data_IF_625881092911
#
_entry.id   IF_625881092911
#
_cell.length_a   1.000
_cell.length_b   1.000
_cell.length_c   1.000
_cell.angle_alpha   90.00
_cell.angle_beta   90.00
_cell.angle_gamma   90.00
#
_symmetry.space_group_name_H-M   'P 1'
#
loop_
_entity.id
_entity.type
_entity.pdbx_description
1 polymer ?
#
# COMPACT_ATOMS: atom_id res chain seq x y z
N UNK A 1 -5.40 -1.70 -4.68
CA UNK A 1 -5.55 -0.29 -3.72
C UNK A 1 -3.97 0.96 -3.59
N UNK A 2 -5.06 1.62 -3.72
CA UNK A 2 -3.59 2.79 -4.16
C UNK A 2 -3.91 4.30 -3.28
N UNK A 3 -2.79 4.55 -2.24
CA UNK A 3 -3.06 5.76 -1.42
C UNK A 3 -2.59 7.12 -1.94
N UNK A 4 -3.10 8.26 -1.87
CA UNK A 4 -3.02 9.67 -1.68
C UNK A 4 -2.05 9.83 -1.02
N UNK A 5 -1.10 10.15 -0.74
CA UNK A 5 -0.54 11.06 0.31
C UNK A 5 -1.10 12.22 0.45
N UNK A 6 -0.71 12.27 1.97
CA UNK A 6 -1.50 13.63 2.91
C UNK A 6 -0.03 15.07 3.17
N UNK A 7 -0.23 16.06 3.27
CA UNK A 7 0.54 17.60 3.13
C UNK A 7 1.91 17.19 3.95
N UNK A 8 1.55 16.48 4.68
CA UNK A 8 2.84 16.85 5.81
C UNK A 8 4.29 15.71 5.24
N UNK A 9 3.67 14.27 4.07
CA UNK A 9 4.43 13.40 3.84
C UNK A 9 5.41 13.43 2.79
N UNK A 10 6.60 12.81 2.30
CA UNK A 10 7.95 13.47 2.01
C UNK A 10 7.29 13.57 0.27
N UNK A 11 6.31 13.07 0.31
CA UNK A 11 5.43 13.05 -1.53
C UNK A 11 3.97 13.62 -1.49
N UNK A 12 3.84 15.05 -0.83
CA UNK A 12 2.52 15.07 -0.83
C UNK A 12 1.72 15.24 -2.12
N UNK A 13 0.59 14.79 -2.03
CA UNK A 13 -0.37 14.68 -3.16
C UNK A 13 -0.20 13.42 -4.01
N UNK A 14 1.38 12.87 -3.76
CA UNK A 14 1.10 11.62 -4.93
C UNK A 14 0.47 10.45 -4.38
N UNK A 15 -0.13 9.37 -5.42
CA UNK A 15 -0.42 8.30 -5.51
C UNK A 15 0.59 7.39 -5.41
N UNK A 16 0.52 6.73 -4.15
CA UNK A 16 1.62 5.42 -3.80
C UNK A 16 1.15 3.79 -3.73
N UNK A 17 1.60 2.83 -3.57
CA UNK A 17 1.58 2.07 -2.79
C UNK A 17 1.89 2.29 -0.88
N UNK A 18 1.04 0.96 0.13
CA UNK A 18 1.85 1.57 0.84
C UNK A 18 3.07 1.17 1.31
N UNK A 19 3.79 1.81 1.51
CA UNK A 19 5.58 1.59 1.46
C UNK A 19 5.95 2.44 2.90
N UNK A 20 6.93 1.58 3.05
CA UNK A 20 7.90 2.66 4.84
C UNK A 20 9.03 2.17 4.40
N UNK A 21 10.15 2.39 4.99
CA UNK A 21 11.79 2.14 5.17
C UNK A 21 11.90 0.95 5.92
N UNK A 22 12.71 0.52 5.87
CA UNK A 22 13.62 -0.32 7.05
C UNK A 22 14.01 0.34 8.13
N UNK A 23 13.55 -0.25 9.20
CA UNK A 23 13.74 0.33 11.02
C UNK A 23 15.23 -0.40 11.31
N UNK A 24 15.25 0.20 12.31
CA UNK A 24 16.41 -0.40 12.81
C UNK A 24 15.51 -1.96 13.88
N UNK A 25 14.51 -1.75 14.00
CA UNK A 25 13.65 -2.60 14.71
C UNK A 25 13.63 -4.05 13.59
N UNK A 26 13.89 -3.88 12.77
CA UNK A 26 13.56 -4.75 11.59
C UNK A 26 14.50 -5.18 11.02
N UNK A 27 15.91 -5.02 11.90
CA UNK A 27 17.08 -5.50 11.75
C UNK A 27 17.88 -6.88 12.62
N UNK A 28 17.56 -8.09 12.50
CA UNK A 28 18.29 -9.03 13.33
C UNK A 28 19.47 -9.37 13.04
N UNK A 29 20.49 -8.80 13.57
CA UNK A 29 21.91 -9.14 13.50
C UNK A 29 22.54 -8.75 11.79
N UNK A 30 22.43 -9.49 10.87
CA UNK A 30 22.99 -9.28 9.83
C UNK A 30 21.34 -9.64 9.04
N UNK A 31 20.49 -9.81 8.97
CA UNK A 31 19.07 -10.52 8.57
C UNK A 31 18.26 -9.26 8.74
N UNK A 32 17.21 -8.81 7.65
CA UNK A 32 16.21 -7.87 7.86
C UNK A 32 15.00 -8.70 7.57
N UNK A 33 13.94 -8.84 8.95
CA UNK A 33 12.82 -9.26 8.92
C UNK A 33 12.03 -8.76 7.68
N UNK A 34 11.99 -8.71 6.49
CA UNK A 34 10.87 -7.90 5.45
C UNK A 34 9.36 -8.26 5.78
N UNK A 35 8.95 -9.32 6.29
CA UNK A 35 7.55 -9.27 6.47
C UNK A 35 7.00 -8.75 8.05
N UNK A 36 8.05 -8.61 9.04
CA UNK A 36 7.47 -7.75 9.95
C UNK A 36 7.89 -6.22 9.55
N UNK A 37 8.39 -6.03 8.43
CA UNK A 37 8.77 -4.25 7.92
C UNK A 37 6.98 -4.30 7.22
N UNK A 38 7.17 -5.59 6.29
CA UNK A 38 5.61 -5.08 6.04
C UNK A 38 4.34 -5.20 6.35
N UNK A 39 4.46 -5.85 7.24
CA UNK A 39 2.99 -6.10 8.60
C UNK A 39 3.05 -4.23 9.70
N UNK A 40 4.22 -4.18 9.98
CA UNK A 40 4.07 -2.67 10.35
C UNK A 40 3.65 -1.48 9.51
N UNK A 41 4.19 -1.55 8.54
CA UNK A 41 3.84 -0.59 7.53
C UNK A 41 2.23 -0.85 7.14
N UNK A 42 1.89 -1.72 6.82
CA UNK A 42 0.21 -2.42 6.63
C UNK A 42 -0.48 -1.84 7.67
N UNK A 43 -0.46 -1.87 8.72
CA UNK A 43 -0.75 -1.71 10.23
C UNK A 43 -1.24 -0.07 10.69
N UNK A 44 0.21 0.44 10.16
CA UNK A 44 0.12 1.57 10.14
C UNK A 44 0.10 2.77 9.51
N UNK A 45 -0.22 2.53 8.19
CA UNK A 45 -0.93 3.25 7.11
C UNK A 45 -2.66 2.73 6.73
N UNK A 46 -3.06 1.78 7.07
CA UNK A 46 -4.00 1.11 6.72
C UNK A 46 -5.05 0.26 7.68
N UNK A 47 -4.17 -0.02 9.00
CA UNK A 47 -4.72 -0.43 9.91
C UNK A 47 -5.16 -1.84 9.95
N UNK A 48 -4.75 -2.84 8.86
CA UNK A 48 -4.52 -4.39 8.50
C UNK A 48 -3.81 -5.22 9.16
N UNK A 49 -3.91 -6.10 10.15
CA UNK A 49 -3.28 -7.09 10.93
C UNK A 49 -2.95 -8.56 9.19
N UNK A 50 -1.79 -9.03 9.13
CA UNK A 50 -1.30 -9.43 7.74
C UNK A 50 -1.80 -10.45 8.39
N UNK A 51 -1.27 -10.92 10.29
CA UNK A 51 -1.50 -12.20 10.88
C UNK A 51 -2.89 -12.69 11.03
N UNK A 52 -4.25 -12.04 10.63
CA UNK A 52 -5.29 -11.86 10.98
C UNK A 52 -5.99 -12.43 9.15
N UNK A 53 -5.68 -13.73 9.07
CA UNK A 53 -6.57 -14.99 8.65
C UNK A 53 -7.64 -15.02 8.10
N UNK A 54 -8.67 -14.30 8.43
CA UNK A 54 -10.23 -13.88 8.42
C UNK A 54 -10.30 -12.58 7.52
N UNK A 55 -8.84 -12.01 7.30
CA UNK A 55 -9.02 -10.55 6.53
C UNK A 55 -7.90 -10.83 4.98
N UNK A 56 -7.24 -11.55 5.66
CA UNK A 56 -5.54 -11.54 4.93
C UNK A 56 -6.03 -13.09 3.98
N UNK A 57 -6.13 -13.35 2.84
CA UNK A 57 -5.70 -14.92 2.13
C UNK A 57 -4.22 -14.89 2.09
N UNK A 58 -3.74 -14.16 1.41
CA UNK A 58 -2.38 -14.02 0.75
C UNK A 58 -1.51 -13.43 0.88
N UNK A 59 -0.14 -13.50 0.65
CA UNK A 59 0.91 -12.25 0.89
C UNK A 59 1.57 -12.99 0.02
N UNK A 60 2.48 -12.58 -1.24
CA UNK A 60 3.14 -13.06 -2.53
C UNK A 60 4.09 -11.78 -2.21
N UNK A 61 5.36 -12.07 -2.43
CA UNK A 61 6.13 -11.29 -3.05
C UNK A 61 6.16 -11.08 -4.55
N UNK A 62 6.18 -10.69 -5.62
CA UNK A 62 6.31 -9.74 -6.91
C UNK A 62 7.50 -9.14 -7.87
N UNK A 63 7.93 -8.10 -7.10
CA UNK A 63 8.75 -7.53 -8.25
C UNK A 63 10.31 -7.04 -6.79
N UNK A 64 11.28 -7.05 -7.44
CA UNK A 64 12.18 -6.17 -6.81
C UNK A 64 12.46 -4.71 -7.83
N UNK A 65 12.03 -4.05 -7.41
CA UNK A 65 12.09 -2.56 -8.21
C UNK A 65 13.23 -1.38 -7.62
N UNK A 66 13.78 -0.52 -8.50
CA UNK A 66 14.85 0.48 -8.37
C UNK A 66 14.14 1.66 -9.01
N UNK A 67 14.44 3.16 -8.07
CA UNK A 67 14.04 4.24 -8.19
C UNK A 67 14.77 5.14 -7.01
N UNK A 68 16.08 5.71 -7.35
CA UNK A 68 16.92 5.69 -5.96
C UNK A 68 17.30 5.30 -4.82
N UNK A 69 16.17 4.43 -4.53
CA UNK A 69 16.36 3.34 -3.82
C UNK A 69 16.14 1.64 -4.20
N UNK A 70 16.36 0.46 -3.77
CA UNK A 70 15.49 -0.91 -3.98
C UNK A 70 14.33 -1.09 -3.15
N UNK A 71 13.20 -1.60 -3.59
CA UNK A 71 12.46 -2.04 -2.93
C UNK A 71 11.63 -3.15 -3.54
N UNK A 72 10.92 -3.98 -2.21
CA UNK A 72 10.76 -5.36 -2.75
C UNK A 72 8.57 -5.04 -2.63
N UNK A 73 8.23 -5.44 -3.58
CA UNK A 73 6.79 -5.01 -3.48
C UNK A 73 6.58 -6.23 -3.78
N UNK A 74 5.09 -6.30 -2.82
CA UNK A 74 4.05 -7.46 -2.23
C UNK A 74 2.62 -7.48 -3.14
N UNK A 75 2.47 -8.57 -3.16
CA UNK A 75 1.00 -8.47 -3.13
C UNK A 75 0.34 -9.00 -2.20
N UNK A 76 -0.67 -8.31 -1.87
CA UNK A 76 -1.44 -8.68 -0.59
C UNK A 76 -3.12 -9.07 -0.77
N UNK A 77 -3.75 -10.12 -0.94
CA UNK A 77 -4.83 -10.25 -0.77
C UNK A 77 -5.64 -11.05 0.04
N UNK A 78 -6.97 -10.01 0.20
CA UNK A 78 -7.34 -9.94 1.30
C UNK A 78 -8.86 -10.82 0.67
N UNK A 79 -9.92 -11.17 1.42
CA UNK A 79 -11.07 -12.06 1.90
C UNK A 79 -11.85 -11.06 1.84
N UNK A 80 -11.70 -9.89 2.07
CA UNK A 80 -13.06 -8.71 2.22
C UNK A 80 -12.85 -7.94 0.58
N UNK A 81 -14.07 -7.40 0.29
CA UNK A 81 -14.20 -6.87 -0.38
C UNK A 81 -13.68 -5.24 -0.58
N UNK A 82 -13.95 -4.49 -1.60
CA UNK A 82 -13.76 -2.86 -1.66
C UNK A 82 -14.02 -2.17 -0.95
N UNK A 83 -15.73 -2.84 -0.26
CA UNK A 83 -16.64 -1.58 0.65
C UNK A 83 -16.04 -1.82 2.24
N UNK A 84 -15.95 -2.98 2.10
CA UNK A 84 -15.80 -3.79 3.21
C UNK A 84 -14.03 -2.91 3.82
N UNK A 85 -13.08 -2.61 2.78
CA UNK A 85 -12.03 -2.38 3.15
C UNK A 85 -12.09 -0.86 3.26
N UNK A 86 -12.77 -0.55 2.41
CA UNK A 86 -13.00 1.43 3.16
C UNK A 86 -13.64 1.46 4.51
N UNK A 87 -14.71 0.73 4.75
CA UNK A 87 -15.48 0.98 6.16
C UNK A 87 -14.08 0.73 7.63
N UNK A 88 -13.44 -0.13 6.85
CA UNK A 88 -12.09 -0.73 7.83
C UNK A 88 -11.39 1.09 7.97
N UNK A 89 -10.87 1.10 6.53
CA UNK A 89 -10.18 2.33 7.06
C UNK A 89 -10.48 3.67 7.54
N UNK A 90 -11.74 3.62 7.53
CA UNK A 90 -13.09 4.91 7.68
C UNK A 90 -12.71 4.42 9.54
N UNK A 91 -13.18 3.72 9.39
CA UNK A 91 -12.46 3.39 10.93
C UNK A 91 -11.21 3.62 11.74
N UNK A 92 -10.44 3.04 11.06
CA UNK A 92 -9.08 3.36 11.43
C UNK A 92 -8.71 4.51 11.63
N UNK A 93 -9.13 5.50 10.23
CA UNK A 93 -8.37 6.98 9.98
C UNK A 93 -9.29 7.76 11.67
N UNK A 94 -10.41 7.30 12.18
CA UNK A 94 -11.53 7.71 13.16
C UNK A 94 -10.75 7.75 14.36
N UNK A 95 -10.10 6.27 14.48
CA UNK A 95 -8.92 6.10 15.39
C UNK A 95 -8.00 6.87 15.72
N UNK A 96 -7.36 6.82 14.43
CA UNK A 96 -5.78 8.08 14.49
C UNK A 96 -6.05 9.22 14.81
N UNK A 97 -7.44 9.66 13.96
CA UNK A 97 -7.75 11.31 14.85
C UNK A 97 -8.02 11.27 16.16
N UNK A 98 -8.90 10.65 16.98
CA UNK A 98 -9.02 10.56 18.06
C UNK A 98 -7.70 10.31 19.14
N UNK A 99 -6.65 9.72 18.96
CA UNK A 99 -5.44 9.94 19.05
C UNK A 99 -4.25 11.20 18.64
N UNK A 100 -4.94 12.25 17.62
CA UNK A 100 -4.57 13.07 17.47
C UNK A 100 -3.29 13.10 16.97
N UNK A 101 -3.49 12.18 16.21
CA UNK A 101 -2.33 11.08 15.18
C UNK A 101 -2.68 11.38 13.73
N UNK A 102 -2.33 12.15 12.74
CA UNK A 102 -2.45 12.26 11.43
C UNK A 102 -1.86 11.10 10.52
N UNK A 103 -3.32 10.36 9.36
CA UNK A 103 -2.47 9.54 8.90
C UNK A 103 -1.99 9.74 7.71
N UNK A 104 -0.91 9.25 6.96
CA UNK A 104 0.03 9.31 5.69
C UNK A 104 -0.82 9.28 5.04
N UNK A 105 -1.82 8.75 4.15
CA UNK A 105 -2.76 8.53 3.38
C UNK A 105 -4.17 9.63 3.74
N UNK A 106 -3.90 10.63 3.08
CA UNK A 106 -4.88 11.36 2.85
C UNK A 106 -6.38 11.03 2.45
N UNK A 107 -6.25 9.91 1.25
CA UNK A 107 -7.22 9.18 0.89
C UNK A 107 -7.17 7.95 0.21
N UNK A 108 -7.32 7.10 0.43
CA UNK A 108 -7.10 5.41 -0.16
C UNK A 108 -7.73 5.40 -1.97
N UNK A 109 -7.57 5.03 -2.91
CA UNK A 109 -7.89 4.62 -4.20
C UNK A 109 -8.42 3.32 -4.50
N UNK A 110 -9.10 2.96 -5.04
CA UNK A 110 -9.66 2.03 -5.49
C UNK A 110 -9.63 1.79 -7.11
N UNK A 111 -8.86 0.88 -8.29
CA UNK A 111 -9.00 0.96 -9.25
C UNK A 111 -9.08 -0.81 -9.76
N UNK A 112 -10.14 -1.27 -10.29
CA UNK A 112 -10.49 -2.55 -10.54
C UNK A 112 -9.08 -2.42 -11.62
N UNK A 113 -9.00 -3.83 -11.50
CA UNK A 113 -7.65 -4.65 -12.43
C UNK A 113 -7.77 -3.91 -14.25
N UNK A 114 -8.95 -4.35 -14.50
CA UNK A 114 -9.08 -4.35 -16.28
C UNK A 114 -9.45 -2.49 -16.56
N UNK A 115 -9.36 -1.66 -15.81
CA UNK A 115 -9.41 -0.03 -15.67
C UNK A 115 -8.27 0.57 -14.99
N UNK A 116 -7.05 -0.48 -14.92
CA UNK A 116 -5.53 0.18 -15.05
C UNK A 116 -5.18 1.53 -16.36
N UNK A 117 -5.27 0.79 -17.50
CA UNK A 117 -4.88 1.57 -18.73
C UNK A 117 -5.71 3.01 -18.77
N UNK A 118 -6.87 2.60 -18.58
CA UNK A 118 -7.95 3.94 -18.13
C UNK A 118 -7.67 4.48 -17.25
N UNK A 119 -7.04 4.38 -16.04
CA UNK A 119 -7.06 4.99 -14.66
C UNK A 119 -5.45 5.94 -14.71
N UNK A 120 -4.26 5.45 -15.20
CA UNK A 120 -3.15 6.09 -15.64
C UNK A 120 -3.15 7.02 -16.64
N UNK A 121 -4.42 6.65 -17.39
CA UNK A 121 -4.70 7.79 -19.05
C UNK A 121 -5.32 9.18 -18.47
N UNK A 122 -6.56 8.97 -17.16
CA UNK A 122 -7.32 9.96 -17.04
C UNK A 122 -7.02 10.82 -15.83
N UNK A 123 -6.40 9.93 -14.77
CA UNK A 123 -6.40 10.48 -13.06
C UNK A 123 -5.10 11.35 -13.90
N UNK A 124 -5.24 12.43 -13.13
CA UNK A 124 -4.16 14.45 -13.16
C UNK A 124 -3.04 13.80 -12.20
N UNK A 125 -3.20 12.92 -10.88
CA UNK A 125 -2.33 13.21 -10.08
C UNK A 125 -1.26 12.81 -10.11
N UNK A 126 -0.52 13.37 -9.55
CA UNK A 126 0.99 13.28 -9.69
C UNK A 126 0.96 11.37 -8.93
N UNK A 127 2.20 10.21 -9.48
CA UNK A 127 2.38 9.38 -9.23
C UNK A 127 3.46 8.84 -8.93
N UNK A 128 3.59 8.01 -7.68
CA UNK A 128 5.41 7.64 -7.71
C UNK A 128 5.67 7.09 -8.91
N UNK A 129 7.16 7.45 -9.53
CA UNK A 129 7.56 6.73 -10.75
C UNK A 129 7.32 5.57 -11.38
N UNK A 130 8.02 4.50 -10.11
CA UNK A 130 7.41 3.12 -10.66
C UNK A 130 5.77 2.66 -10.38
N UNK A 131 5.26 3.44 -9.73
CA UNK A 131 3.77 3.27 -9.35
C UNK A 131 3.23 2.72 -10.82
N UNK A 132 3.13 2.94 -12.07
CA UNK A 132 2.41 2.89 -13.37
C UNK A 132 3.13 1.75 -13.56
N UNK A 133 4.44 1.52 -13.68
CA UNK A 133 4.81 0.46 -14.59
C UNK A 133 3.89 -0.84 -13.81
N UNK A 134 4.48 -0.93 -12.48
CA UNK A 134 4.13 -2.06 -11.54
C UNK A 134 2.35 -2.28 -11.58
N UNK A 135 1.79 -1.44 -11.66
CA UNK A 135 0.18 -1.23 -12.35
C UNK A 135 -0.07 -1.71 -13.60
N UNK A 136 0.57 -1.64 -14.36
CA UNK A 136 0.42 -1.93 -15.91
C UNK A 136 1.34 -3.66 -15.68
N UNK A 137 2.58 -4.07 -15.04
CA UNK A 137 2.39 -5.71 -15.12
C UNK A 137 1.45 -6.04 -14.60
N UNK A 138 0.99 -5.94 -12.91
CA UNK A 138 0.35 -6.62 -12.28
C UNK A 138 -1.60 -6.78 -13.29
N UNK A 139 -1.77 -5.48 -13.32
CA UNK A 139 -3.11 -5.99 -14.48
C UNK A 139 -3.07 -6.97 -15.07
N UNK A 140 -1.93 -7.08 -16.49
CA UNK A 140 -1.36 -8.21 -16.82
C UNK A 140 -1.88 -9.66 -16.42
N UNK A 141 -0.88 -10.27 -15.35
CA UNK A 141 -1.12 -10.92 -14.02
C UNK A 141 -2.39 -11.34 -13.48
N UNK A 142 -2.96 -10.16 -13.30
CA UNK A 142 -4.68 -11.08 -12.73
C UNK A 142 -5.69 -10.82 -13.50
N UNK A 143 -5.35 -10.88 -15.09
CA UNK A 143 -5.92 -10.64 -16.08
C UNK A 143 -6.11 -12.23 -17.02
N UNK A 144 -4.98 -12.71 -16.60
CA UNK A 144 -4.27 -14.47 -17.47
C UNK A 144 -5.48 -15.06 -16.51
#
# INVERSE_FOLDING_TARGET
>A
MIGEMNTHTSTPGRLQFVAGGIEKSDIQGNVVNMFENLSREIQEEIGIDLTNSNVVSRVTSKYVIHWQAIALVYLIELSIDSHELKLHYDSFETKLHSESIIPEFSSIVFVHARRISEFLKNDQRSKLDFLPKVLEQLSEELIQ
#
